data_IF_564744064591
#
_entry.id   IF_564744064591
#
_cell.length_a   1.000
_cell.length_b   1.000
_cell.length_c   1.000
_cell.angle_alpha   90.00
_cell.angle_beta   90.00
_cell.angle_gamma   90.00
#
_symmetry.space_group_name_H-M   'P 1'
#
loop_
_entity.id
_entity.type
_entity.pdbx_description
1 polymer ?
#
# COMPACT_ATOMS: atom_id res chain seq x y z
N UNK A 1 14.33 -49.17 -23.70
CA UNK A 1 14.55 -47.73 -23.61
C UNK A 1 13.47 -47.68 -24.55
N UNK A 2 12.39 -46.83 -23.58
CA UNK A 2 11.45 -46.02 -24.12
C UNK A 2 11.57 -44.45 -23.17
N UNK A 3 12.23 -43.78 -23.43
CA UNK A 3 12.42 -42.40 -22.58
C UNK A 3 12.57 -41.32 -23.38
N UNK A 4 12.81 -41.59 -24.99
CA UNK A 4 13.00 -40.61 -25.59
C UNK A 4 11.93 -39.45 -26.31
N UNK A 5 10.60 -40.03 -26.28
CA UNK A 5 9.64 -39.22 -26.22
C UNK A 5 8.88 -38.18 -25.88
N UNK A 6 9.12 -38.64 -24.52
CA UNK A 6 8.18 -37.97 -23.31
C UNK A 6 9.26 -36.16 -22.87
N UNK A 7 10.22 -36.19 -22.76
CA UNK A 7 11.88 -35.75 -22.43
C UNK A 7 11.62 -34.65 -23.67
N UNK A 8 11.30 -34.83 -25.27
CA UNK A 8 11.40 -34.09 -26.15
C UNK A 8 9.66 -32.99 -26.08
N UNK A 9 8.86 -33.80 -25.84
CA UNK A 9 7.34 -33.36 -26.02
C UNK A 9 7.71 -32.63 -24.71
N UNK A 10 7.79 -33.00 -23.48
CA UNK A 10 7.79 -32.07 -22.32
C UNK A 10 9.25 -30.77 -22.45
N UNK A 11 9.78 -30.83 -23.23
CA UNK A 11 10.87 -29.05 -23.70
C UNK A 11 10.51 -28.79 -24.64
N UNK A 12 9.46 -29.03 -25.43
CA UNK A 12 8.65 -28.27 -26.45
C UNK A 12 7.65 -27.49 -25.90
N UNK A 13 7.05 -28.20 -24.57
CA UNK A 13 6.19 -27.45 -24.24
C UNK A 13 6.07 -26.28 -23.00
N UNK A 14 7.49 -26.84 -22.55
CA UNK A 14 8.03 -25.59 -21.72
C UNK A 14 8.35 -24.54 -22.07
N UNK A 15 9.09 -24.70 -23.23
CA UNK A 15 9.99 -23.17 -24.13
C UNK A 15 8.61 -23.08 -24.68
N UNK A 16 7.71 -23.51 -25.04
CA UNK A 16 6.56 -22.61 -25.53
C UNK A 16 5.79 -21.87 -24.59
N UNK A 17 5.92 -22.08 -23.14
CA UNK A 17 5.02 -21.43 -22.28
C UNK A 17 5.77 -20.03 -21.68
N UNK A 18 7.15 -20.66 -21.87
CA UNK A 18 8.18 -18.84 -21.95
C UNK A 18 7.85 -18.12 -23.06
N UNK A 19 8.11 -18.67 -23.99
CA UNK A 19 7.91 -17.79 -25.37
C UNK A 19 6.31 -16.86 -25.03
N UNK A 20 5.77 -17.57 -25.00
CA UNK A 20 4.30 -17.19 -24.75
C UNK A 20 3.98 -16.37 -23.62
N UNK A 21 4.51 -16.51 -22.55
CA UNK A 21 4.73 -15.70 -20.94
C UNK A 21 5.05 -14.28 -21.66
N UNK A 22 6.41 -14.26 -22.02
CA UNK A 22 7.27 -13.37 -22.61
C UNK A 22 6.66 -12.31 -24.03
N UNK A 23 5.80 -12.99 -24.74
CA UNK A 23 4.88 -11.87 -25.88
C UNK A 23 3.90 -11.88 -24.87
N UNK A 24 3.15 -12.12 -23.99
CA UNK A 24 2.01 -11.71 -23.35
C UNK A 24 2.56 -9.98 -22.63
N UNK A 25 3.93 -10.15 -21.83
CA UNK A 25 4.71 -9.47 -20.71
C UNK A 25 4.70 -8.55 -21.91
N UNK A 26 5.64 -8.07 -23.12
CA UNK A 26 5.70 -7.02 -23.78
C UNK A 26 4.38 -6.84 -24.35
N UNK A 27 3.20 -7.36 -24.59
CA UNK A 27 2.03 -6.50 -24.97
C UNK A 27 1.73 -6.17 -24.14
N UNK A 28 1.96 -5.93 -23.35
CA UNK A 28 1.43 -5.28 -21.57
C UNK A 28 2.07 -4.29 -21.34
N UNK A 29 3.21 -4.37 -21.49
CA UNK A 29 4.11 -3.28 -21.24
C UNK A 29 3.83 -1.93 -22.52
N UNK A 30 3.64 -2.90 -23.96
CA UNK A 30 3.43 -1.41 -24.71
C UNK A 30 1.89 -0.92 -24.71
N UNK A 31 0.85 -1.69 -23.96
CA UNK A 31 -0.15 -1.06 -23.72
C UNK A 31 -0.18 -0.29 -22.48
N UNK A 32 0.77 -0.29 -21.47
CA UNK A 32 0.78 0.56 -20.48
C UNK A 32 0.76 1.87 -20.89
N UNK A 33 -0.12 2.66 -19.77
CA UNK A 33 -0.50 4.13 -20.08
C UNK A 33 0.30 4.69 -18.98
N UNK A 34 1.10 5.44 -19.61
CA UNK A 34 2.82 5.54 -19.26
C UNK A 34 2.65 7.37 -17.97
N UNK A 35 1.36 7.85 -19.09
CA UNK A 35 0.94 9.03 -17.96
C UNK A 35 0.14 8.80 -16.61
N UNK A 36 -0.64 7.19 -16.76
CA UNK A 36 -0.66 7.60 -15.27
C UNK A 36 0.07 7.04 -14.06
N UNK A 37 1.56 6.14 -15.19
CA UNK A 37 2.81 6.25 -13.90
C UNK A 37 3.25 7.53 -13.60
N UNK A 38 3.52 8.43 -14.64
CA UNK A 38 3.85 9.59 -13.94
C UNK A 38 2.26 10.41 -13.02
N UNK A 39 1.70 10.23 -13.09
CA UNK A 39 0.59 10.98 -12.02
C UNK A 39 1.04 10.34 -11.14
N UNK A 40 1.33 9.13 -10.70
CA UNK A 40 1.46 8.26 -9.51
C UNK A 40 2.36 8.95 -8.71
N UNK A 41 3.85 8.73 -9.87
CA UNK A 41 4.72 10.01 -9.29
C UNK A 41 5.10 10.84 -8.84
N UNK A 42 4.23 11.53 -9.60
CA UNK A 42 3.39 13.37 -9.02
C UNK A 42 2.85 13.35 -8.10
N UNK A 43 1.97 12.43 -7.12
CA UNK A 43 1.43 12.30 -6.06
C UNK A 43 2.17 12.00 -5.12
N UNK A 44 3.30 10.83 -5.41
CA UNK A 44 4.14 10.56 -3.93
C UNK A 44 5.01 12.38 -3.59
N UNK A 45 5.51 12.89 -5.10
CA UNK A 45 5.97 14.04 -4.41
C UNK A 45 5.48 14.96 -4.56
N UNK A 46 4.15 15.55 -4.79
CA UNK A 46 3.44 16.82 -3.86
C UNK A 46 3.25 15.96 -2.30
N UNK A 47 3.01 14.30 -1.61
CA UNK A 47 2.93 14.36 -0.59
C UNK A 47 4.45 14.68 -0.33
N UNK A 48 5.25 14.26 -0.51
CA UNK A 48 6.72 14.71 0.12
C UNK A 48 6.35 16.25 0.57
N UNK A 49 6.60 16.69 -0.83
CA UNK A 49 6.65 18.47 -0.68
C UNK A 49 5.79 18.67 0.95
N UNK A 50 4.37 17.94 0.88
CA UNK A 50 3.24 18.29 1.86
C UNK A 50 3.99 18.12 3.33
N UNK A 51 4.88 16.95 3.43
CA UNK A 51 5.61 16.31 4.26
C UNK A 51 4.47 15.23 5.21
N UNK A 52 3.72 14.91 3.95
CA UNK A 52 2.66 13.58 4.28
C UNK A 52 3.68 12.47 4.26
N UNK A 53 3.20 11.04 4.98
CA UNK A 53 3.29 9.91 4.88
C UNK A 53 2.91 9.47 3.77
N UNK A 54 3.39 7.97 3.04
CA UNK A 54 3.10 7.40 2.06
C UNK A 54 2.82 5.62 2.86
N UNK A 55 1.13 5.63 2.86
CA UNK A 55 1.02 4.02 3.18
C UNK A 55 0.66 3.18 2.14
N UNK A 56 1.62 2.15 2.27
CA UNK A 56 1.08 1.11 0.85
C UNK A 56 0.71 -0.74 1.26
N UNK A 57 -0.16 -0.92 0.69
CA UNK A 57 -0.80 -2.31 0.93
C UNK A 57 -1.33 -3.54 -0.37
N UNK A 58 -1.38 -4.49 -0.11
CA UNK A 58 -2.02 -5.49 -1.11
C UNK A 58 -1.79 -6.79 -0.92
N UNK A 59 -2.73 -7.95 -1.04
CA UNK A 59 -2.26 -8.91 -1.23
C UNK A 59 -1.95 -10.04 -1.89
N UNK A 60 -1.07 -10.77 -1.14
CA UNK A 60 -0.19 -11.93 -2.07
C UNK A 60 0.75 -11.44 -3.09
N UNK A 61 0.92 -10.90 -3.98
CA UNK A 61 2.35 -10.57 -4.88
C UNK A 61 2.11 -9.48 -4.80
N UNK A 62 0.62 -8.82 -4.84
CA UNK A 62 0.59 -7.33 -4.41
C UNK A 62 1.37 -7.13 -3.03
N UNK A 63 0.79 -7.70 -1.84
CA UNK A 63 1.33 -7.39 -0.71
C UNK A 63 3.26 -7.49 -0.92
N UNK A 64 3.57 -8.09 -1.45
CA UNK A 64 5.40 -8.33 -2.04
C UNK A 64 5.54 -7.09 -2.89
N UNK A 65 4.85 -6.56 -3.67
CA UNK A 65 5.46 -5.22 -4.34
C UNK A 65 5.21 -4.48 -3.35
N UNK A 66 4.06 -4.20 -2.64
CA UNK A 66 3.89 -3.10 -1.44
C UNK A 66 5.38 -3.16 -0.57
N UNK A 67 5.73 -4.17 -0.07
CA UNK A 67 6.87 -4.28 0.97
C UNK A 67 7.90 -3.49 -0.15
N UNK A 68 7.98 -4.25 -1.13
CA UNK A 68 9.26 -3.60 -1.94
C UNK A 68 8.98 -2.19 -2.46
N UNK A 69 8.12 -1.75 -2.78
CA UNK A 69 7.90 -0.52 -2.78
C UNK A 69 8.35 0.42 -1.70
N UNK A 70 7.74 0.21 -0.86
CA UNK A 70 8.24 0.85 0.77
C UNK A 70 9.64 0.82 0.85
N UNK A 71 10.22 -0.26 0.76
CA UNK A 71 11.80 -0.64 0.51
C UNK A 71 12.58 0.42 -0.12
N UNK A 72 11.78 0.68 -1.94
CA UNK A 72 13.19 1.15 -2.72
C UNK A 72 12.75 2.67 -2.53
N UNK A 73 11.34 2.86 -1.93
CA UNK A 73 10.92 4.64 -2.27
C UNK A 73 11.59 5.14 -0.71
N UNK A 74 11.84 4.18 0.37
CA UNK A 74 12.35 4.91 2.07
C UNK A 74 14.14 4.92 1.44
N UNK A 75 14.81 3.94 0.91
CA UNK A 75 15.92 3.78 0.68
C UNK A 75 16.91 4.22 -0.53
N UNK A 76 16.39 4.10 -1.86
CA UNK A 76 16.97 4.72 -2.78
C UNK A 76 16.19 5.67 -3.36
N UNK A 77 15.43 6.51 -2.39
CA UNK A 77 15.22 7.86 -3.07
C UNK A 77 16.12 8.92 -1.86
N UNK A 78 16.98 8.44 -1.15
CA UNK A 78 17.31 9.24 -0.21
C UNK A 78 18.52 10.32 -1.15
N UNK A 79 18.57 11.67 -0.46
CA UNK A 79 19.29 12.18 -1.15
C UNK A 79 20.04 13.36 0.17
N UNK A 80 21.38 13.82 -0.27
CA UNK A 80 21.98 14.56 0.62
C UNK A 80 21.46 15.66 0.71
N UNK A 81 21.13 16.32 1.96
CA UNK A 81 20.10 17.59 1.93
C UNK A 81 18.97 17.70 2.14
N UNK A 82 18.51 16.43 1.42
CA UNK A 82 16.75 16.30 1.57
C UNK A 82 15.88 15.88 3.03
N UNK A 83 15.18 15.94 3.44
CA UNK A 83 14.31 14.93 3.90
C UNK A 83 14.31 13.69 3.62
N UNK A 84 13.69 12.80 4.01
CA UNK A 84 13.83 11.39 3.93
C UNK A 84 11.85 11.32 3.42
N UNK A 85 11.80 10.66 2.26
CA UNK A 85 10.44 9.69 2.05
C UNK A 85 9.77 9.25 3.33
N UNK A 86 8.63 9.49 3.71
CA UNK A 86 8.06 8.66 4.97
C UNK A 86 7.16 7.80 4.10
N UNK A 87 7.48 6.28 4.41
CA UNK A 87 6.27 5.46 3.48
C UNK A 87 6.78 3.80 4.37
N UNK A 88 5.26 3.42 4.78
CA UNK A 88 5.07 2.28 5.56
C UNK A 88 4.29 1.33 4.51
N UNK A 89 5.17 -0.46 4.37
CA UNK A 89 3.85 -1.12 4.25
C UNK A 89 3.00 -1.62 5.11
N UNK A 90 1.90 -1.95 5.30
CA UNK A 90 0.81 -2.29 5.77
C UNK A 90 0.72 -3.58 5.93
N UNK A 91 1.60 -4.79 4.31
CA UNK A 91 1.66 -6.01 4.99
C UNK A 91 2.88 -6.54 5.63
N UNK A 92 3.84 -5.65 6.06
CA UNK A 92 4.93 -6.03 6.63
C UNK A 92 5.34 -6.28 8.19
N UNK A 93 3.94 -6.05 8.86
CA UNK A 93 3.52 -6.68 10.45
C UNK A 93 3.20 -8.26 10.04
N UNK A 94 3.56 -9.25 9.81
CA UNK A 94 2.63 -10.34 9.93
C UNK A 94 1.77 -10.47 11.27
N UNK A 95 2.53 -10.21 12.21
CA UNK A 95 2.20 -10.46 13.57
C UNK A 95 0.61 -9.43 13.91
N UNK A 96 0.67 -8.10 13.24
CA UNK A 96 -0.47 -7.58 13.47
C UNK A 96 -1.38 -7.57 12.25
N UNK A 97 -1.01 -8.44 11.45
CA UNK A 97 -2.20 -8.66 10.62
C UNK A 97 -3.07 -10.12 10.37
N UNK A 98 -2.26 -10.91 10.99
CA UNK A 98 -2.52 -12.18 11.48
C UNK A 98 -3.69 -11.80 12.76
N UNK A 99 -3.31 -11.39 13.88
CA UNK A 99 -3.83 -10.91 14.34
C UNK A 99 -5.43 -10.18 14.61
N UNK A 100 -5.26 -8.82 13.54
CA UNK A 100 -6.16 -8.57 12.91
C UNK A 100 -7.35 -9.64 12.39
N UNK A 101 -6.92 -10.13 11.41
CA UNK A 101 -7.67 -11.56 10.65
C UNK A 101 -7.97 -12.16 11.46
N UNK A 102 -7.86 -12.55 12.43
CA UNK A 102 -8.46 -13.81 13.69
C UNK A 102 -9.31 -12.99 14.25
N UNK A 103 -9.26 -12.05 14.72
CA UNK A 103 -10.49 -11.54 15.81
C UNK A 103 -11.47 -10.24 15.07
N UNK A 104 -11.13 -9.79 13.64
CA UNK A 104 -12.19 -8.93 13.42
C UNK A 104 -12.18 -9.31 11.75
N UNK A 105 -11.51 -10.49 11.08
CA UNK A 105 -11.82 -10.87 10.11
C UNK A 105 -10.73 -10.44 8.93
N UNK A 106 -10.44 -11.06 7.87
CA UNK A 106 -9.23 -10.34 6.82
C UNK A 106 -9.74 -9.24 6.01
N UNK A 107 -11.03 -8.87 5.83
CA UNK A 107 -11.33 -7.78 5.17
C UNK A 107 -11.44 -6.66 6.56
N UNK A 108 -10.96 -6.17 7.69
CA UNK A 108 -10.59 -5.17 8.37
C UNK A 108 -8.95 -4.58 8.41
N UNK A 109 -8.18 -5.88 7.87
CA UNK A 109 -7.21 -6.11 8.52
C UNK A 109 -5.67 -4.87 7.88
N UNK A 110 -6.85 -4.20 6.64
CA UNK A 110 -5.75 -3.04 6.36
C UNK A 110 -6.77 -1.63 7.35
N UNK A 111 -8.01 -1.86 7.01
CA UNK A 111 -8.47 -0.51 7.51
C UNK A 111 -8.68 -0.24 9.12
N UNK A 112 -8.39 -1.41 9.98
CA UNK A 112 -7.77 -1.51 11.35
C UNK A 112 -6.31 -0.55 11.50
N UNK A 113 -5.44 -0.51 10.32
CA UNK A 113 -4.13 -0.57 10.79
C UNK A 113 -3.83 0.77 10.12
N UNK A 114 -4.79 1.46 9.23
CA UNK A 114 -4.95 2.77 9.06
C UNK A 114 -5.61 3.52 9.69
N UNK A 115 -7.06 3.10 10.97
CA UNK A 115 -7.38 3.45 12.50
C UNK A 115 -6.53 3.94 13.53
N UNK A 116 -5.53 2.73 13.73
CA UNK A 116 -4.44 2.78 14.35
C UNK A 116 -3.18 3.82 13.87
N UNK A 117 -2.93 4.05 13.06
CA UNK A 117 -2.41 5.18 12.18
C UNK A 117 -2.85 6.24 12.28
N UNK A 118 -2.49 7.53 12.76
CA UNK A 118 -2.67 8.72 12.07
C UNK A 118 -2.21 9.19 10.88
N UNK A 119 -3.88 8.42 10.17
CA UNK A 119 -3.64 9.43 8.41
C UNK A 119 -4.51 10.57 8.75
N UNK A 120 -4.04 11.72 7.77
CA UNK A 120 -3.81 12.80 7.63
C UNK A 120 -4.61 13.33 6.14
N UNK A 121 -4.89 14.32 5.87
CA UNK A 121 -5.17 14.79 4.54
C UNK A 121 -3.86 15.21 3.88
N UNK A 122 -3.24 15.26 4.42
CA UNK A 122 -0.95 15.31 3.36
C UNK A 122 -0.72 14.06 3.33
N UNK A 123 -1.38 12.82 3.64
CA UNK A 123 -0.86 11.37 3.16
C UNK A 123 -1.33 10.75 2.26
N UNK A 124 -0.94 9.62 1.72
CA UNK A 124 -0.96 9.30 0.25
C UNK A 124 -1.12 7.75 0.62
N UNK A 125 -2.71 7.34 -0.06
CA UNK A 125 -2.46 5.80 0.13
C UNK A 125 -2.06 4.99 -0.68
N UNK A 126 -1.58 3.92 -1.20
CA UNK A 126 -1.55 3.31 -2.59
C UNK A 126 -2.22 2.04 -2.06
N UNK A 127 -2.87 1.52 -3.17
CA UNK A 127 -3.81 0.73 -2.87
C UNK A 127 -3.07 -0.33 -3.68
N UNK A 128 -2.51 -1.52 -3.76
CA UNK A 128 -2.26 -2.73 -4.96
C UNK A 128 -3.33 -3.77 -4.99
N UNK A 129 -3.75 -3.78 -5.82
CA UNK A 129 -5.12 -5.53 -6.14
C UNK A 129 -4.79 -5.51 -7.40
N UNK A 130 -4.49 -6.86 -7.75
CA UNK A 130 -5.01 -7.06 -9.38
C UNK A 130 -5.93 -6.85 -9.53
N UNK A 131 -7.03 -7.75 -9.50
CA UNK A 131 -8.57 -7.51 -9.78
C UNK A 131 -9.10 -6.72 -9.62
N UNK A 132 -8.51 -5.63 -8.79
CA UNK A 132 -9.07 -4.21 -8.36
C UNK A 132 -10.42 -4.80 -7.07
N UNK A 133 -10.94 -5.57 -6.73
CA UNK A 133 -12.16 -6.40 -6.41
C UNK A 133 -11.80 -6.56 -4.72
N UNK A 134 -10.88 -6.65 -4.53
CA UNK A 134 -10.28 -7.34 -2.67
C UNK A 134 -11.28 -6.78 -1.88
N UNK A 135 -11.78 -7.25 -0.83
CA UNK A 135 -12.81 -6.68 -0.04
C UNK A 135 -11.56 -5.81 1.12
N UNK A 136 -10.68 -6.26 1.55
CA UNK A 136 -10.13 -5.87 2.66
C UNK A 136 -9.03 -4.20 2.13
N UNK A 137 -8.92 -4.43 0.35
CA UNK A 137 -7.75 -3.37 0.09
C UNK A 137 -9.12 -2.10 -0.34
N UNK A 138 -10.55 -2.65 -0.58
CA UNK A 138 -11.74 -1.38 -0.96
C UNK A 138 -11.71 -0.89 0.75
N UNK A 139 -12.10 -1.58 1.76
CA UNK A 139 -12.24 -1.05 3.33
C UNK A 139 -11.28 -0.26 3.40
N UNK A 140 -9.90 -0.93 3.66
CA UNK A 140 -8.09 0.53 2.92
C UNK A 140 -8.40 1.48 2.54
N UNK A 141 -9.03 1.83 1.74
CA UNK A 141 -9.13 2.98 0.69
C UNK A 141 -10.54 3.91 1.14
N UNK A 142 -11.31 3.33 1.48
CA UNK A 142 -12.54 3.73 2.23
C UNK A 142 -12.45 4.64 3.33
N UNK A 143 -11.44 3.59 4.45
CA UNK A 143 -10.93 4.63 5.60
C UNK A 143 -10.16 5.49 5.16
N UNK A 144 -9.50 5.89 4.24
CA UNK A 144 -8.38 6.80 3.81
C UNK A 144 -8.93 7.52 3.21
N UNK A 145 -9.66 7.68 2.04
CA UNK A 145 -10.98 9.03 2.10
C UNK A 145 -11.55 9.69 3.30
N UNK A 146 -11.93 8.74 4.08
CA UNK A 146 -12.85 9.31 5.06
C UNK A 146 -11.85 9.98 5.92
N UNK A 147 -10.49 10.00 5.68
CA UNK A 147 -9.85 10.53 6.61
C UNK A 147 -9.12 12.04 5.64
N UNK A 148 -9.16 12.14 4.62
CA UNK A 148 -9.36 12.66 3.58
C UNK A 148 -7.78 12.48 3.06
N UNK A 149 -7.64 11.63 2.74
CA UNK A 149 -6.22 11.48 2.42
C UNK A 149 -6.37 11.35 1.09
N UNK A 150 -5.15 11.47 0.04
CA UNK A 150 -4.86 11.18 -1.20
C UNK A 150 -5.15 9.44 -1.43
N UNK A 151 -5.33 9.03 -2.94
CA UNK A 151 -5.86 7.66 -2.90
C UNK A 151 -5.06 7.32 -4.23
N UNK A 152 -4.39 6.31 -4.12
CA UNK A 152 -3.97 5.88 -5.84
C UNK A 152 -4.23 4.45 -5.37
N UNK A 153 -5.08 3.75 -6.63
CA UNK A 153 -5.20 2.43 -7.08
C UNK A 153 -4.15 2.07 -8.46
N UNK A 154 -3.20 0.83 -7.85
CA UNK A 154 -2.89 -0.02 -8.98
C UNK A 154 -3.18 -1.33 -9.24
N UNK A 155 -4.25 -1.72 -10.14
CA UNK A 155 -4.60 -2.70 -10.83
C UNK A 155 -4.23 -3.47 -11.84
N UNK A 156 -5.34 -4.39 -12.19
CA UNK A 156 -4.86 -5.05 -13.85
C UNK A 156 -6.76 -5.36 -14.15
N UNK A 157 -6.63 -5.97 -15.00
CA UNK A 157 -7.62 -6.32 -15.56
C UNK A 157 -8.57 -5.61 -16.16
N UNK A 158 -9.36 -5.07 -15.95
CA UNK A 158 -10.20 -3.55 -16.34
C UNK A 158 -10.29 -2.61 -14.89
N UNK A 159 -9.40 -2.72 -13.94
CA UNK A 159 -9.63 -2.10 -12.63
C UNK A 159 -10.47 -2.02 -11.55
N UNK A 160 -11.25 -3.08 -11.83
CA UNK A 160 -11.89 -2.97 -10.87
C UNK A 160 -13.02 -1.96 -10.36
N UNK A 161 -13.46 -2.36 -8.75
CA UNK A 161 -14.39 -1.48 -8.02
C UNK A 161 -12.56 -0.24 -7.53
N UNK A 162 -12.10 -0.70 -7.51
CA UNK A 162 -11.06 -0.40 -7.27
C UNK A 162 -10.40 1.23 -8.00
N UNK A 163 -10.44 1.00 -9.33
CA UNK A 163 -10.20 1.84 -10.30
C UNK A 163 -11.13 3.34 -10.03
N UNK A 164 -12.54 3.34 -9.87
CA UNK A 164 -13.27 4.01 -9.46
C UNK A 164 -13.72 4.55 -8.54
N UNK A 165 -13.00 4.59 -7.00
CA UNK A 165 -12.87 4.96 -6.01
C UNK A 165 -11.43 5.52 -5.63
N UNK A 166 -10.33 5.82 -6.28
CA UNK A 166 -9.52 6.59 -5.76
C UNK A 166 -9.56 7.91 -6.97
N UNK A 167 -8.79 8.48 -6.24
CA UNK A 167 -8.13 9.98 -7.06
C UNK A 167 -7.53 9.47 -8.39
N UNK A 168 -6.51 8.53 -8.37
CA UNK A 168 -5.85 8.53 -9.33
C UNK A 168 -5.47 6.55 -9.62
N UNK A 169 -6.18 6.33 -10.64
CA UNK A 169 -5.78 4.48 -11.25
C UNK A 169 -5.17 4.38 -12.05
N UNK A 170 -4.10 3.23 -12.01
CA UNK A 170 -3.20 3.11 -12.78
C UNK A 170 -3.82 1.51 -12.89
N UNK A 171 -4.18 1.25 -14.10
CA UNK A 171 -4.27 -0.29 -14.91
C UNK A 171 -3.62 -0.80 -16.05
N UNK A 172 -3.37 -2.20 -15.59
CA UNK A 172 -2.50 -3.28 -16.53
C UNK A 172 -3.83 -3.96 -16.98
N UNK A 173 -3.67 -3.29 -18.52
CA UNK A 173 -4.50 -4.29 -19.19
C UNK A 173 -4.13 -5.16 -19.74
N UNK A 174 -4.19 -6.57 -18.87
CA UNK A 174 -4.01 -7.69 -18.83
C UNK A 174 -5.33 -8.55 -18.35
N UNK A 175 -5.51 -10.24 -18.99
CA UNK A 175 -6.21 -10.96 -18.11
C UNK A 175 -5.55 -12.07 -16.88
N UNK A 176 -4.54 -12.15 -16.98
CA UNK A 176 -3.64 -13.13 -16.61
C UNK A 176 -2.67 -12.46 -15.22
N UNK A 177 -2.94 -13.23 -14.07
CA UNK A 177 -2.76 -12.39 -13.10
C UNK A 177 -1.05 -12.39 -12.97
N UNK A 178 -0.18 -12.93 -13.38
CA UNK A 178 1.38 -13.20 -13.02
C UNK A 178 1.98 -11.96 -13.98
N UNK A 179 1.51 -11.37 -14.76
CA UNK A 179 1.84 -10.45 -16.09
C UNK A 179 1.16 -9.26 -15.30
N UNK A 180 -0.01 -8.91 -14.84
CA UNK A 180 -0.53 -7.77 -13.94
C UNK A 180 0.87 -7.67 -12.68
N UNK A 181 1.28 -8.75 -12.16
CA UNK A 181 2.02 -8.36 -11.10
C UNK A 181 3.76 -8.02 -11.19
N UNK A 182 4.01 -8.95 -12.55
CA UNK A 182 5.33 -8.12 -13.00
C UNK A 182 5.29 -6.90 -13.21
N UNK A 183 4.13 -6.38 -14.11
CA UNK A 183 4.45 -4.78 -14.74
C UNK A 183 4.14 -4.14 -13.21
N UNK A 184 3.32 -4.44 -12.44
CA UNK A 184 3.11 -3.97 -10.93
C UNK A 184 4.68 -3.77 -10.59
N UNK A 185 5.30 -4.53 -10.38
CA UNK A 185 6.72 -4.98 -9.71
C UNK A 185 7.66 -3.42 -10.73
N UNK A 186 7.97 -3.52 -12.21
CA UNK A 186 8.26 -2.87 -13.12
C UNK A 186 8.01 -1.37 -12.80
N UNK A 187 6.50 -0.90 -12.63
CA UNK A 187 5.87 0.16 -12.18
C UNK A 187 6.67 0.43 -11.34
N UNK A 188 6.31 -0.10 -10.00
CA UNK A 188 7.43 0.43 -8.75
C UNK A 188 8.82 1.07 -8.98
N UNK A 189 9.73 -0.08 -9.66
CA UNK A 189 11.22 0.64 -10.17
C UNK A 189 11.21 1.75 -11.24
N UNK A 190 10.21 1.90 -11.89
CA UNK A 190 10.23 3.12 -12.94
C UNK A 190 9.37 4.30 -12.35
N UNK A 191 8.35 4.35 -10.56
CA UNK A 191 8.11 5.27 -9.99
C UNK A 191 9.17 5.56 -8.96
N UNK A 192 9.81 4.84 -8.83
CA UNK A 192 10.74 5.12 -7.53
C UNK A 192 12.44 5.19 -8.37
N UNK A 193 12.63 5.34 -9.88
CA UNK A 193 13.31 5.77 -10.43
C UNK A 193 12.98 7.61 -10.80
N UNK A 194 12.21 8.02 -11.37
CA UNK A 194 11.53 9.07 -11.47
C UNK A 194 11.64 9.81 -10.10
N UNK A 195 10.96 9.23 -8.59
CA UNK A 195 11.15 10.15 -7.44
C UNK A 195 12.67 10.45 -7.37
N UNK A 196 13.46 9.54 -7.43
CA UNK A 196 14.92 9.81 -7.00
C UNK A 196 15.92 10.58 -8.25
N UNK A 197 15.20 10.64 -9.09
CA UNK A 197 16.14 11.86 -9.93
C UNK A 197 15.51 13.51 -9.48
N UNK A 198 13.85 13.56 -9.62
CA UNK A 198 13.29 14.20 -9.32
C UNK A 198 14.05 15.14 -7.90
N UNK A 199 13.94 14.57 -6.86
CA UNK A 199 14.46 15.04 -5.56
C UNK A 199 16.01 15.33 -5.74
N UNK A 200 16.96 14.86 -6.87
CA UNK A 200 18.29 14.29 -6.86
C UNK A 200 18.29 15.92 -7.91
N UNK A 201 17.74 16.34 -8.54
CA UNK A 201 17.77 17.18 -9.69
C UNK A 201 16.98 18.92 -8.67
N UNK A 202 16.51 18.54 -7.93
CA UNK A 202 16.49 19.98 -6.93
C UNK A 202 17.28 20.51 -5.76
N UNK A 203 18.53 19.34 -5.14
CA UNK A 203 19.70 19.68 -5.02
C UNK A 203 20.69 20.19 -5.92
N UNK A 204 20.62 19.75 -6.83
CA UNK A 204 21.93 20.32 -8.20
C UNK A 204 20.94 22.05 -8.35
N UNK A 205 19.95 22.24 -8.70
CA UNK A 205 19.51 23.70 -8.69
C UNK A 205 19.84 24.21 -7.56
N UNK A 206 19.63 24.19 -6.43
CA UNK A 206 20.02 24.94 -5.31
C UNK A 206 21.42 25.68 -5.88
N UNK A 207 21.43 26.91 -5.17
CA UNK A 207 22.49 27.77 -5.25
C UNK A 207 23.55 27.53 -4.21
N UNK A 208 24.90 27.21 -5.08
CA UNK A 208 25.82 26.67 -4.10
C UNK A 208 26.34 28.30 -3.20
N UNK A 209 26.24 28.05 -1.93
CA UNK A 209 26.28 29.10 -0.91
C UNK A 209 24.84 28.86 0.01
N UNK A 210 24.16 28.47 -0.31
CA UNK A 210 22.73 28.06 0.79
C UNK A 210 22.93 27.20 1.65
N UNK A 211 23.66 27.41 2.89
CA UNK A 211 23.34 26.16 4.07
C UNK A 211 22.26 25.52 4.07
N UNK A 212 21.79 23.91 3.91
CA UNK A 212 20.84 23.63 4.18
C UNK A 212 19.86 24.40 5.57
N UNK A 213 19.05 24.79 5.46
CA UNK A 213 18.10 25.26 6.75
C UNK A 213 18.05 23.26 7.58
N UNK A 214 18.48 23.34 8.71
CA UNK A 214 18.10 22.39 9.52
C UNK A 214 16.85 21.92 9.50
N UNK A 215 16.05 20.53 9.12
CA UNK A 215 14.93 20.18 8.99
C UNK A 215 14.16 20.48 9.84
N UNK A 216 13.33 21.88 10.52
CA UNK A 216 12.67 21.51 11.39
C UNK A 216 12.23 20.58 11.90
N UNK A 217 12.24 20.22 13.24
CA UNK A 217 12.31 19.22 14.16
C UNK A 217 10.56 18.93 13.92
N UNK A 218 10.05 17.88 13.50
CA UNK A 218 8.98 17.43 13.26
C UNK A 218 7.75 17.70 15.03
N UNK A 219 7.78 18.86 14.83
CA UNK A 219 6.91 19.46 16.18
C UNK A 219 5.28 19.63 15.39
N UNK A 220 4.73 18.58 15.60
CA UNK A 220 3.16 18.16 15.02
C UNK A 220 2.85 19.36 16.62
N UNK A 221 2.51 20.69 16.28
CA UNK A 221 1.83 21.37 16.84
C UNK A 221 0.59 20.90 17.64
N UNK A 222 0.70 19.96 18.51
CA UNK A 222 -0.69 20.04 19.57
C UNK A 222 -1.18 21.30 19.49
N UNK A 223 -2.27 21.14 19.07
CA UNK A 223 -3.42 22.34 19.13
C UNK A 223 -3.92 21.90 20.60
N UNK A 224 -3.26 22.38 21.80
CA UNK A 224 -4.22 22.74 22.82
C UNK A 224 -5.18 22.94 22.99
N UNK A 225 -6.44 22.11 22.61
CA UNK A 225 -7.45 21.95 23.40
C UNK A 225 -7.81 22.61 24.57
N UNK A 226 -7.78 23.79 24.63
CA UNK A 226 -8.02 24.20 26.43
C UNK A 226 -9.46 24.64 26.18
N UNK A 227 -10.54 23.40 26.58
CA UNK A 227 -11.78 23.73 26.75
C UNK A 227 -11.89 23.96 28.81
N UNK A 228 -12.29 24.87 28.88
CA UNK A 228 -12.35 25.19 30.24
C UNK A 228 -13.65 24.83 30.83
N UNK A 229 -13.42 23.49 31.21
CA UNK A 229 -14.88 22.69 31.54
C UNK A 229 -14.48 21.96 33.22
N UNK A 230 -15.09 22.93 34.02
CA UNK A 230 -15.10 22.66 35.22
C UNK A 230 -15.69 21.54 35.58
N UNK A 231 -15.13 20.36 36.23
CA UNK A 231 -15.40 19.44 36.39
C UNK A 231 -16.10 19.19 38.42
N UNK A 232 -16.74 19.44 38.35
CA UNK A 232 -17.33 19.10 40.21
C UNK A 232 -16.93 17.59 40.13
N UNK A 233 -15.87 17.41 41.73
CA UNK A 233 -16.21 16.52 42.29
C UNK A 233 -17.22 15.58 42.66
N UNK A 234 -17.68 14.19 42.15
CA UNK A 234 -18.57 13.13 43.19
C UNK A 234 -17.88 12.06 43.65
N UNK A 235 -17.83 12.18 44.82
CA UNK A 235 -17.28 10.58 45.47
C UNK A 235 -18.27 9.93 46.04
N UNK A 236 -18.17 8.87 45.31
CA UNK A 236 -18.91 7.64 45.39
C UNK A 236 -18.59 6.45 45.36
N UNK A 237 -18.00 5.92 46.05
CA UNK A 237 -18.16 4.21 46.62
C UNK A 237 -17.60 3.38 45.28
N UNK A 238 -17.12 2.45 45.91
CA UNK A 238 -16.36 0.98 45.46
C UNK A 238 -17.70 -0.08 45.49
N UNK A 239 -17.19 -0.98 44.79
CA UNK A 239 -17.33 -2.34 45.09
C UNK A 239 -18.56 -3.04 44.31
N UNK A 240 -18.53 -3.83 42.91
CA UNK A 240 -18.36 -5.34 42.67
C UNK A 240 -17.78 -5.62 41.64
N UNK A 241 -17.19 -6.60 41.81
CA UNK A 241 -16.31 -7.41 40.22
C UNK A 241 -17.48 -8.59 40.11
N UNK A 242 -17.71 -8.45 38.23
CA UNK A 242 -18.66 -9.52 37.58
C UNK A 242 -18.41 -10.00 36.91
N UNK A 243 -17.53 -11.15 36.83
CA UNK A 243 -17.08 -11.87 36.27
C UNK A 243 -17.95 -13.40 36.37
N UNK A 244 -18.94 -14.07 35.09
CA UNK A 244 -19.48 -14.65 35.44
C UNK A 244 -19.42 -15.72 34.27
N UNK A 245 -18.68 -16.92 34.09
CA UNK A 245 -18.55 -17.74 32.79
C UNK A 245 -19.71 -18.43 32.27
N UNK A 246 -20.40 -18.27 31.30
CA UNK A 246 -21.91 -18.98 31.01
C UNK A 246 -22.04 -20.29 30.14
N UNK A 247 -21.80 -21.15 30.51
CA UNK A 247 -22.20 -22.30 29.61
C UNK A 247 -22.35 -22.36 28.15
N UNK A 248 -21.68 -23.68 28.37
CA UNK A 248 -21.26 -24.47 27.00
C UNK A 248 -22.81 -25.17 26.64
N UNK A 249 -23.37 -25.20 25.51
CA UNK A 249 -24.46 -25.80 25.06
C UNK A 249 -24.01 -26.50 23.48
N UNK A 250 -23.72 -28.01 24.34
CA UNK A 250 -23.95 -28.84 23.53
C UNK A 250 -24.80 -29.07 22.42
N UNK A 251 -24.74 -29.04 21.00
CA UNK A 251 -26.31 -30.09 20.25
C UNK A 251 -24.83 -30.75 19.44
N UNK A 252 -25.78 -31.73 19.64
CA UNK A 252 -25.05 -33.54 18.76
C UNK A 252 -26.44 -33.79 17.67
N UNK A 253 -25.37 -34.21 16.81
CA UNK A 253 -25.95 -35.06 15.66
C UNK A 253 -27.59 -34.95 15.21
N UNK A 254 -27.19 -34.58 13.57
CA UNK A 254 -28.03 -35.60 12.95
C UNK A 254 -28.03 -35.26 11.29
N UNK A 255 -27.50 -35.73 10.66
CA UNK A 255 -27.64 -37.24 9.81
C UNK A 255 -26.44 -36.61 8.29
#
# INVERSE_FOLDING_TARGET
>A
MITTGVDDVTGTILNDAVRTYHAMLRHALDGLALDAVEAVTREILATYDRGGQIFVFGNGGSAATASHMACDLGKNTVTPGLPRLRIQSLTDNTALLTALANDLGYEAVFAEQLLQAPVWAEDLIIAISGSGNSPNVLAGVATATQAGAHTVGITGFCGGALATTVDVALIVASDCMEIIEDVHLMINHAITTGVRMALRARTAAAPTGSSPRPASPLHGARRSLRGDGVLAARTGDASTPLFTPGAASQRRSQR
#
